data_IF_067512169565
#
_entry.id   IF_067512169565
#
_cell.length_a   1.000
_cell.length_b   1.000
_cell.length_c   1.000
_cell.angle_alpha   90.00
_cell.angle_beta   90.00
_cell.angle_gamma   90.00
#
_symmetry.space_group_name_H-M   'P 1'
#
loop_
_entity.id
_entity.type
_entity.pdbx_description
1 polymer ?
#
# COMPACT_ATOMS: atom_id res chain seq x y z
N UNK A 1 18.50 12.75 1.65
CA UNK A 1 18.72 13.63 2.84
C UNK A 1 17.69 15.04 2.46
N UNK A 2 17.99 15.23 0.60
CA UNK A 2 16.87 16.39 0.07
C UNK A 2 15.87 16.59 0.23
N UNK A 3 14.86 15.38 0.42
CA UNK A 3 13.27 15.32 0.36
C UNK A 3 13.46 16.01 1.44
N UNK A 4 13.73 16.26 2.34
CA UNK A 4 13.63 17.11 4.18
C UNK A 4 12.72 18.21 3.93
N UNK A 5 13.57 18.88 2.40
CA UNK A 5 13.09 20.31 2.59
C UNK A 5 11.64 21.10 1.52
N UNK A 6 11.39 19.76 0.70
CA UNK A 6 10.26 19.74 -0.29
C UNK A 6 9.30 20.50 0.40
N UNK A 7 8.58 21.01 -0.15
CA UNK A 7 6.89 21.36 0.75
C UNK A 7 5.73 20.32 0.67
N UNK A 8 6.09 19.29 0.45
CA UNK A 8 5.55 17.97 0.61
C UNK A 8 5.84 17.35 2.25
N UNK A 9 7.14 17.52 2.55
CA UNK A 9 7.76 16.98 3.68
C UNK A 9 7.55 17.93 4.94
N UNK A 10 7.91 19.44 4.48
CA UNK A 10 7.47 20.53 5.50
C UNK A 10 5.86 20.36 5.77
N UNK A 11 4.65 20.04 5.18
CA UNK A 11 3.15 19.54 5.58
C UNK A 11 3.66 19.14 6.08
N UNK A 12 4.19 17.50 5.87
CA UNK A 12 3.74 16.42 6.64
C UNK A 12 4.67 16.73 8.05
N UNK A 13 5.31 17.64 8.45
CA UNK A 13 6.24 18.13 9.52
C UNK A 13 4.91 19.71 10.58
N UNK A 14 4.33 19.81 9.68
CA UNK A 14 3.01 21.05 10.21
C UNK A 14 3.65 21.99 9.96
N UNK A 15 4.60 22.47 9.54
CA UNK A 15 5.11 23.66 9.69
C UNK A 15 4.82 24.69 9.00
N UNK A 16 4.67 25.85 9.50
CA UNK A 16 3.31 27.06 9.04
C UNK A 16 4.05 27.22 7.89
N UNK A 17 3.06 27.62 6.74
CA UNK A 17 2.57 28.19 5.95
C UNK A 17 2.78 27.06 4.31
N UNK A 18 2.59 26.00 5.36
CA UNK A 18 2.70 24.35 4.04
C UNK A 18 1.41 23.94 4.67
N UNK A 19 0.84 23.48 3.43
CA UNK A 19 -0.44 22.72 3.34
C UNK A 19 -0.32 20.56 3.74
N UNK A 20 -0.95 20.41 4.31
CA UNK A 20 -1.39 18.78 4.21
C UNK A 20 -1.01 18.11 2.85
N UNK A 21 -0.09 17.48 3.04
CA UNK A 21 -0.16 16.55 1.69
C UNK A 21 -1.31 15.35 1.51
N UNK A 22 -1.69 15.31 -0.12
CA UNK A 22 -2.51 14.70 0.22
C UNK A 22 -1.60 13.43 -1.67
N UNK A 23 -2.36 12.12 -1.18
CA UNK A 23 -1.82 10.99 -2.18
C UNK A 23 -3.16 9.99 -2.11
N UNK A 24 -4.31 10.21 -3.09
CA UNK A 24 -5.09 9.71 -3.56
C UNK A 24 -4.04 7.83 -3.63
N UNK A 25 -4.76 6.66 -3.60
CA UNK A 25 -4.02 5.56 -4.15
C UNK A 25 -4.97 5.61 -4.86
N UNK A 26 -4.12 5.11 -6.11
CA UNK A 26 -4.10 4.77 -7.96
C UNK A 26 -3.66 3.34 -8.46
N UNK A 27 -3.44 2.19 -7.47
CA UNK A 27 -2.55 1.03 -7.77
C UNK A 27 -3.72 0.56 -9.51
N UNK A 28 -5.12 0.04 -9.38
CA UNK A 28 -5.92 -0.58 -10.31
C UNK A 28 -6.90 0.46 -11.19
N UNK A 29 -6.47 1.57 -10.48
CA UNK A 29 -7.03 3.10 -11.24
C UNK A 29 -6.10 3.13 -12.43
N UNK A 30 -5.04 3.39 -11.88
CA UNK A 30 -3.64 3.44 -13.10
C UNK A 30 -3.61 2.47 -14.24
N UNK A 31 -4.17 1.48 -13.62
CA UNK A 31 -4.31 0.39 -14.65
C UNK A 31 -5.11 0.80 -15.97
N UNK A 32 -6.58 0.67 -15.32
CA UNK A 32 -7.54 0.61 -15.95
C UNK A 32 -7.62 2.28 -16.89
N UNK A 33 -7.12 3.26 -16.29
CA UNK A 33 -7.07 4.83 -16.69
C UNK A 33 -6.32 4.42 -17.81
N UNK A 34 -5.26 4.00 -17.96
CA UNK A 34 -4.46 3.70 -19.13
C UNK A 34 -4.86 3.05 -20.46
N UNK A 35 -5.48 1.69 -19.58
CA UNK A 35 -6.05 0.44 -21.00
C UNK A 35 -7.18 1.37 -21.47
N UNK A 36 -8.15 2.73 -20.85
CA UNK A 36 -9.08 3.54 -21.65
C UNK A 36 -8.49 4.35 -22.85
N UNK A 37 -7.05 5.04 -22.25
CA UNK A 37 -6.19 5.66 -22.83
C UNK A 37 -5.64 5.20 -24.23
N UNK A 38 -5.07 3.76 -24.12
CA UNK A 38 -4.38 3.32 -25.20
C UNK A 38 -4.74 2.12 -25.93
N UNK A 39 -5.82 1.51 -25.44
CA UNK A 39 -6.70 0.41 -25.86
C UNK A 39 -5.91 -0.87 -25.39
N UNK A 40 -4.61 -1.02 -24.65
CA UNK A 40 -3.69 -2.27 -24.03
C UNK A 40 -4.27 -2.60 -23.48
N UNK A 41 -5.01 -4.31 -23.19
CA UNK A 41 -5.34 -4.84 -22.17
C UNK A 41 -5.07 -4.94 -21.29
N UNK A 42 -5.62 -4.84 -19.94
CA UNK A 42 -4.76 -4.86 -18.47
C UNK A 42 -3.90 -5.50 -18.45
N UNK A 43 -4.16 -7.04 -18.68
CA UNK A 43 -3.17 -8.12 -18.32
C UNK A 43 -2.20 -7.73 -19.26
N UNK A 44 -1.89 -6.98 -20.33
CA UNK A 44 -0.38 -6.95 -20.96
C UNK A 44 -0.07 -6.22 -20.26
N UNK A 45 -0.83 -4.76 -19.82
CA UNK A 45 0.15 -3.70 -18.99
C UNK A 45 0.45 -4.31 -17.57
N UNK A 46 0.26 -5.04 -16.96
CA UNK A 46 0.52 -5.88 -15.83
C UNK A 46 1.50 -6.92 -15.85
N UNK A 47 1.94 -7.67 -17.67
CA UNK A 47 2.78 -8.54 -18.02
C UNK A 47 3.84 -8.06 -18.56
N UNK A 48 4.30 -6.60 -18.72
CA UNK A 48 5.16 -5.94 -18.97
C UNK A 48 5.54 -4.19 -18.22
N UNK A 49 6.59 -4.50 -17.72
CA UNK A 49 7.30 -3.64 -16.70
C UNK A 49 7.42 -2.10 -17.23
N UNK A 50 7.13 -2.05 -18.56
CA UNK A 50 7.80 -0.49 -19.32
C UNK A 50 6.46 -0.35 -19.36
N UNK A 51 4.92 -1.13 -19.96
CA UNK A 51 3.67 -0.42 -19.89
C UNK A 51 3.31 -0.59 -18.41
N UNK A 52 3.27 -1.33 -17.21
CA UNK A 52 2.69 -0.89 -16.29
C UNK A 52 3.51 0.31 -15.41
N UNK A 53 5.00 0.45 -15.58
CA UNK A 53 5.60 2.06 -15.34
C UNK A 53 4.61 2.97 -15.75
N UNK A 54 4.22 2.90 -17.00
CA UNK A 54 3.44 4.15 -18.05
C UNK A 54 2.52 4.30 -17.47
N UNK A 55 1.31 3.45 -17.05
CA UNK A 55 0.54 3.80 -16.95
C UNK A 55 0.26 4.57 -15.42
N UNK A 56 1.25 3.71 -14.22
CA UNK A 56 1.17 4.60 -12.99
C UNK A 56 1.60 6.50 -13.25
N UNK A 57 2.40 6.13 -14.11
CA UNK A 57 3.09 7.63 -14.64
C UNK A 57 2.43 8.73 -15.34
N UNK A 58 1.59 7.68 -16.17
CA UNK A 58 0.00 8.54 -16.37
C UNK A 58 -0.62 9.35 -15.67
N UNK A 59 -1.32 8.81 -14.69
CA UNK A 59 -2.33 8.61 -13.62
C UNK A 59 -1.18 10.28 -12.76
N UNK A 60 -0.44 9.60 -12.43
CA UNK A 60 0.91 10.82 -11.78
C UNK A 60 1.08 11.96 -12.30
N UNK A 61 1.41 11.88 -13.73
CA UNK A 61 1.65 13.39 -14.57
C UNK A 61 -0.25 14.01 -14.44
N UNK A 62 -0.90 13.42 -14.64
CA UNK A 62 -2.67 13.87 -14.63
C UNK A 62 -2.88 14.31 -13.41
N UNK A 63 -2.75 14.29 -12.39
CA UNK A 63 -2.83 14.42 -11.05
C UNK A 63 -1.89 15.52 -10.58
N UNK A 64 -0.65 15.57 -11.14
CA UNK A 64 0.46 15.62 -10.59
C UNK A 64 1.15 15.50 -9.11
N UNK A 65 0.50 13.72 -8.60
CA UNK A 65 1.13 12.73 -7.64
C UNK A 65 2.60 13.05 -7.47
N UNK A 66 3.11 12.88 -6.13
CA UNK A 66 4.77 13.26 -6.02
C UNK A 66 4.95 11.64 -5.64
N UNK A 67 4.04 10.61 -5.61
CA UNK A 67 4.19 9.15 -5.86
C UNK A 67 3.80 8.15 -6.42
N UNK A 68 4.29 7.16 -6.42
CA UNK A 68 3.82 6.09 -7.52
C UNK A 68 4.77 4.77 -6.57
N UNK A 69 3.97 3.34 -6.54
CA UNK A 69 4.19 2.26 -6.09
C UNK A 69 4.70 1.19 -7.07
N UNK A 70 5.25 0.25 -6.51
CA UNK A 70 5.66 -1.20 -7.33
C UNK A 70 5.47 -2.14 -7.38
N UNK A 71 3.82 -2.12 -7.20
CA UNK A 71 2.89 -3.59 -7.36
C UNK A 71 1.92 -3.22 -7.98
N UNK A 72 1.69 -4.06 -8.53
CA UNK A 72 0.20 -4.10 -9.32
C UNK A 72 -1.39 -4.75 -9.12
N UNK A 73 -1.14 -5.19 -8.09
CA UNK A 73 -1.87 -6.52 -7.24
C UNK A 73 -1.20 -6.76 -6.00
N UNK A 74 -2.17 -7.87 -4.96
CA UNK A 74 -1.38 -8.79 -3.80
C UNK A 74 -1.41 -10.12 -3.94
N UNK A 75 -1.08 -10.56 -5.07
CA UNK A 75 -0.76 -11.78 -5.45
C UNK A 75 1.14 -12.06 -6.16
N UNK A 76 1.36 -10.94 -6.04
CA UNK A 76 3.24 -11.63 -6.94
C UNK A 76 4.01 -12.31 -6.58
N UNK A 77 3.83 -12.39 -4.94
CA UNK A 77 4.30 -13.51 -4.03
C UNK A 77 3.84 -15.09 -4.44
N UNK A 78 2.39 -14.92 -4.16
CA UNK A 78 1.67 -16.05 -4.48
C UNK A 78 1.81 -16.92 -6.04
N UNK A 79 1.64 -15.78 -7.16
CA UNK A 79 2.39 -16.35 -8.28
C UNK A 79 3.68 -16.73 -8.64
N UNK A 80 4.81 -16.60 -7.95
CA UNK A 80 6.51 -16.65 -7.84
C UNK A 80 6.45 -17.58 -6.98
N UNK A 81 5.74 -18.66 -6.03
CA UNK A 81 5.48 -19.70 -5.08
C UNK A 81 4.79 -20.82 -5.83
N UNK A 82 3.79 -20.56 -7.36
CA UNK A 82 3.03 -21.61 -8.13
C UNK A 82 1.72 -21.20 -8.05
N UNK A 83 1.72 -20.12 -7.41
CA UNK A 83 -0.56 -19.95 -7.52
C UNK A 83 -0.89 -19.80 -8.53
N UNK A 84 -1.73 -20.19 -9.49
CA UNK A 84 -2.30 -19.75 -10.65
C UNK A 84 -3.29 -18.05 -10.65
N UNK A 85 -2.82 -17.38 -11.70
CA UNK A 85 -4.24 -15.92 -11.79
C UNK A 85 -4.69 -16.13 -12.80
N UNK A 86 -6.14 -15.94 -12.85
CA UNK A 86 -7.00 -15.34 -13.90
C UNK A 86 -7.08 -14.31 -14.27
N UNK A 87 -6.26 -13.72 -15.32
CA UNK A 87 -6.08 -12.41 -16.00
C UNK A 87 -7.47 -12.25 -16.91
N UNK A 88 -7.48 -10.88 -16.97
CA UNK A 88 -8.97 -10.27 -17.27
C UNK A 88 -8.30 -8.89 -17.82
N UNK A 89 -9.08 -8.80 -19.16
CA UNK A 89 -8.90 -7.73 -20.16
C UNK A 89 -8.92 -6.27 -19.57
N UNK A 90 -9.85 -5.95 -18.29
CA UNK A 90 -10.03 -5.14 -17.82
C UNK A 90 -10.55 -4.41 -15.89
N UNK A 91 -10.13 -5.99 -15.74
CA UNK A 91 -9.52 -5.24 -14.55
C UNK A 91 -8.69 -6.43 -13.37
N UNK A 92 -7.98 -6.59 -12.30
CA UNK A 92 -6.99 -6.98 -11.91
C UNK A 92 -6.96 -8.10 -11.79
N UNK A 93 -6.00 -9.31 -11.66
CA UNK A 93 -6.11 -10.51 -12.06
C UNK A 93 -6.91 -11.19 -10.59
N UNK A 94 -7.65 -12.39 -10.60
CA UNK A 94 -7.94 -12.98 -9.56
C UNK A 94 -7.39 -14.25 -8.87
N UNK A 95 -7.31 -14.79 -8.10
CA UNK A 95 -6.49 -15.86 -7.48
C UNK A 95 -7.18 -17.37 -7.92
N UNK A 96 -6.75 -17.87 -8.65
CA UNK A 96 -7.78 -19.15 -8.81
C UNK A 96 -7.20 -20.48 -8.15
N UNK A 97 -6.00 -20.84 -7.94
CA UNK A 97 -5.62 -22.42 -7.46
C UNK A 97 -4.78 -21.66 -6.35
N UNK A 98 -4.35 -22.62 -5.30
CA UNK A 98 -3.16 -22.34 -4.29
C UNK A 98 -2.27 -23.15 -5.03
N UNK A 99 -1.11 -22.75 -4.93
CA UNK A 99 0.36 -23.34 -4.90
C UNK A 99 0.33 -24.41 -3.78
N UNK A 100 -0.06 -24.30 -2.74
CA UNK A 100 -0.25 -25.53 -1.62
C UNK A 100 -1.35 -25.96 -1.30
N UNK A 101 -1.25 -26.95 -1.56
CA UNK A 101 -2.86 -27.67 -0.87
C UNK A 101 -2.93 -28.88 -0.06
N UNK A 102 -1.60 -29.64 0.48
CA UNK A 102 -1.44 -30.34 1.51
C UNK A 102 0.02 -30.04 2.51
N UNK A 103 -0.01 -30.37 3.64
CA UNK A 103 1.18 -30.28 4.63
C UNK A 103 2.52 -30.28 4.24
N UNK A 104 2.62 -31.80 3.13
CA UNK A 104 3.74 -31.99 2.90
C UNK A 104 4.20 -30.88 1.54
N UNK A 105 3.28 -30.30 0.92
CA UNK A 105 3.58 -29.04 -0.18
C UNK A 105 4.65 -28.05 0.46
N UNK A 106 3.88 -27.61 1.73
CA UNK A 106 4.31 -26.53 2.68
C UNK A 106 6.28 -27.27 3.17
N UNK A 107 6.23 -28.23 3.67
CA UNK A 107 7.17 -28.41 4.19
C UNK A 107 8.92 -28.47 3.01
N UNK A 108 8.49 -28.48 1.80
CA UNK A 108 9.27 -27.99 0.64
C UNK A 108 9.31 -27.60 -0.24
N UNK A 109 8.57 -26.25 0.20
CA UNK A 109 8.44 -25.15 -0.49
C UNK A 109 9.68 -24.15 -0.19
N UNK A 110 9.95 -23.99 -0.81
CA UNK A 110 11.54 -22.68 -1.10
C UNK A 110 10.88 -21.15 -1.07
N UNK A 111 11.87 -20.32 -0.89
CA UNK A 111 11.50 -18.89 -1.19
C UNK A 111 12.06 -18.61 -2.96
N UNK A 112 11.02 -17.27 -2.93
CA UNK A 112 10.80 -17.52 -4.47
C UNK A 112 12.51 -16.82 -4.54
N UNK A 113 12.40 -16.66 -6.26
CA UNK A 113 13.53 -15.63 -6.53
C UNK A 113 13.69 -15.00 -7.21
N UNK A 114 13.66 -13.90 -6.90
CA UNK A 114 13.03 -12.30 -7.29
C UNK A 114 13.69 -11.98 -8.92
N UNK A 115 14.31 -12.82 -9.60
CA UNK A 115 15.00 -12.20 -10.80
C UNK A 115 14.53 -13.17 -11.78
N UNK A 116 13.59 -14.29 -11.40
CA UNK A 116 13.29 -15.62 -12.44
C UNK A 116 11.34 -15.65 -12.20
N UNK A 117 11.15 -15.67 -11.03
CA UNK A 117 9.82 -16.25 -10.54
C UNK A 117 9.02 -15.45 -10.80
N UNK A 118 7.55 -15.50 -10.90
CA UNK A 118 6.23 -15.60 -11.47
C UNK A 118 6.65 -14.07 -12.13
N UNK A 119 5.76 -13.25 -11.77
CA UNK A 119 6.25 -11.57 -12.69
C UNK A 119 7.11 -10.26 -11.62
N UNK A 120 7.69 -10.83 -10.57
CA UNK A 120 8.74 -10.67 -9.48
C UNK A 120 9.84 -9.60 -10.80
N UNK A 121 10.31 -10.31 -11.47
CA UNK A 121 11.61 -9.47 -12.73
C UNK A 121 10.19 -8.29 -12.72
N UNK A 122 9.11 -8.66 -13.31
CA UNK A 122 8.55 -7.45 -14.37
C UNK A 122 8.00 -6.03 -13.60
N UNK A 123 8.27 -6.43 -12.39
CA UNK A 123 7.52 -5.29 -10.98
C UNK A 123 9.12 -5.01 -10.52
N UNK A 124 9.77 -5.57 -10.84
CA UNK A 124 11.44 -4.76 -10.80
C UNK A 124 11.80 -4.12 -11.75
N UNK A 125 11.21 -4.64 -12.99
CA UNK A 125 11.86 -3.37 -14.29
C UNK A 125 10.53 -2.39 -14.15
N UNK A 126 9.58 -2.46 -13.35
CA UNK A 126 8.55 -1.11 -13.36
C UNK A 126 9.06 0.01 -12.29
N UNK A 127 10.06 -0.33 -11.17
CA UNK A 127 10.88 0.00 -10.33
C UNK A 127 11.84 0.69 -10.79
N UNK A 128 12.59 0.04 -11.78
CA UNK A 128 13.60 0.82 -12.78
C UNK A 128 13.24 2.21 -13.80
N UNK A 129 11.73 1.61 -14.54
CA UNK A 129 11.29 2.36 -15.31
C UNK A 129 10.74 3.78 -14.70
N UNK A 130 10.55 3.74 -12.95
CA UNK A 130 9.89 4.92 -11.97
C UNK A 130 11.41 5.46 -12.39
N UNK A 131 12.51 5.08 -11.37
CA UNK A 131 13.66 5.60 -10.81
C UNK A 131 14.09 6.54 -12.64
N UNK A 132 14.00 5.61 -13.60
CA UNK A 132 15.01 6.56 -14.27
C UNK A 132 13.52 7.66 -14.92
N UNK A 133 12.69 7.56 -15.01
CA UNK A 133 11.23 8.48 -15.88
C UNK A 133 11.22 9.60 -14.67
N UNK A 134 10.92 9.68 -13.18
CA UNK A 134 9.98 9.62 -12.61
C UNK A 134 10.86 10.35 -11.09
N UNK A 135 12.20 9.75 -10.79
CA UNK A 135 13.07 9.68 -9.22
C UNK A 135 13.37 11.72 -9.68
N UNK A 136 13.31 12.10 -8.85
CA UNK A 136 13.65 14.09 -8.81
C UNK A 136 13.49 13.91 -7.44
N UNK A 137 14.06 15.19 -6.18
CA UNK A 137 13.53 15.82 -5.32
C UNK A 137 12.54 16.17 -4.34
N UNK A 138 11.41 16.11 -5.76
CA UNK A 138 10.29 16.02 -5.36
C UNK A 138 9.24 14.85 -5.12
N UNK A 139 9.80 13.54 -5.89
CA UNK A 139 8.99 12.63 -6.32
C UNK A 139 9.49 11.32 -5.58
N UNK A 140 8.46 10.74 -4.97
CA UNK A 140 8.99 8.97 -4.19
C UNK A 140 8.79 8.32 -4.88
N UNK A 141 9.08 7.15 -4.53
CA UNK A 141 8.93 5.87 -5.49
C UNK A 141 9.27 4.77 -4.25
N UNK A 142 8.25 4.25 -4.26
CA UNK A 142 7.66 2.81 -3.07
C UNK A 142 7.84 1.72 -3.44
N UNK A 143 8.86 1.20 -3.12
CA UNK A 143 9.01 -0.46 -3.75
C UNK A 143 7.77 -0.98 -3.26
N UNK A 144 7.31 -1.81 -3.26
CA UNK A 144 6.05 -2.56 -2.93
C UNK A 144 5.70 -4.30 -3.08
N UNK A 145 4.69 -4.83 -2.42
CA UNK A 145 4.65 -6.34 -2.32
C UNK A 145 3.32 -6.53 -1.30
N UNK A 146 2.40 -7.43 -1.56
CA UNK A 146 1.90 -7.69 -0.41
C UNK A 146 2.22 -8.48 0.86
N UNK A 147 1.45 -7.78 2.23
CA UNK A 147 2.47 -8.31 3.19
C UNK A 147 2.42 -9.97 3.88
N UNK A 148 2.80 -10.42 4.90
CA UNK A 148 3.29 -11.83 5.19
C UNK A 148 1.93 -12.61 5.16
N UNK A 149 0.65 -12.09 5.38
CA UNK A 149 -0.59 -12.91 5.92
C UNK A 149 -1.19 -12.71 4.53
N UNK A 150 -1.41 -11.86 3.76
CA UNK A 150 -2.06 -11.87 2.46
C UNK A 150 -1.19 -12.67 1.74
N UNK A 151 -0.10 -12.42 1.40
CA UNK A 151 1.06 -13.83 0.91
C UNK A 151 0.95 -15.08 1.56
N UNK A 152 0.96 -15.59 2.73
CA UNK A 152 0.34 -16.94 2.33
C UNK A 152 -0.85 -17.28 2.29
N UNK A 153 -1.58 -16.54 2.64
CA UNK A 153 -2.85 -16.64 2.13
C UNK A 153 -3.03 -16.85 0.53
N UNK A 154 -2.10 -16.50 -0.70
CA UNK A 154 -2.18 -16.48 -1.62
C UNK A 154 -1.77 -17.91 -2.29
N UNK A 155 -0.62 -18.47 -1.56
CA UNK A 155 -0.24 -19.06 -1.44
C UNK A 155 -0.74 -20.61 -0.93
N UNK A 156 -1.59 -21.02 0.01
CA UNK A 156 -1.75 -21.83 0.68
C UNK A 156 -3.53 -22.05 0.39
N UNK A 157 -4.32 -20.49 -0.03
CA UNK A 157 -5.65 -20.45 -0.11
C UNK A 157 -5.94 -19.49 0.90
N UNK A 158 -6.75 -18.71 1.46
CA UNK A 158 -7.25 -18.01 2.64
C UNK A 158 -7.80 -18.67 3.14
N UNK A 159 -8.96 -19.39 3.21
CA UNK A 159 -9.56 -20.35 3.88
C UNK A 159 -8.65 -21.21 4.94
N UNK A 160 -7.80 -21.98 4.11
CA UNK A 160 -6.74 -22.90 4.82
C UNK A 160 -5.86 -22.38 5.56
N UNK A 161 -5.29 -21.23 4.97
CA UNK A 161 -4.59 -20.48 6.28
C UNK A 161 -4.83 -19.93 7.40
N UNK A 162 -6.56 -19.71 7.61
CA UNK A 162 -7.36 -18.63 8.28
C UNK A 162 -7.69 -19.94 9.05
N UNK A 163 -8.20 -21.36 8.64
CA UNK A 163 -8.67 -22.61 9.42
C UNK A 163 -7.13 -22.62 10.18
N UNK A 164 -5.98 -22.68 9.69
CA UNK A 164 -5.04 -23.86 10.06
C UNK A 164 -3.73 -22.82 11.18
N UNK A 165 -4.28 -21.52 11.34
CA UNK A 165 -4.11 -20.75 12.40
C UNK A 165 -4.33 -20.93 14.08
N UNK A 166 -5.68 -21.80 13.69
CA UNK A 166 -6.14 -22.67 14.45
C UNK A 166 -5.43 -23.52 14.91
N UNK A 167 -5.97 -24.67 14.17
CA UNK A 167 -5.58 -25.85 14.20
C UNK A 167 -4.33 -26.20 14.07
N UNK A 168 -3.20 -25.92 13.44
CA UNK A 168 -1.54 -26.40 13.03
C UNK A 168 -0.91 -25.04 13.06
N UNK A 169 -0.98 -24.30 13.47
CA UNK A 169 -0.09 -23.07 13.76
C UNK A 169 1.29 -23.01 13.45
N UNK A 170 1.86 -24.35 14.07
CA UNK A 170 3.72 -24.81 13.33
C UNK A 170 3.61 -24.76 11.92
N UNK A 171 2.23 -25.23 11.27
CA UNK A 171 2.53 -25.53 9.92
C UNK A 171 2.12 -23.65 9.05
N UNK A 172 1.37 -22.94 9.67
CA UNK A 172 1.00 -21.46 9.75
C UNK A 172 2.39 -20.64 9.84
N UNK A 173 3.21 -21.10 10.49
CA UNK A 173 4.68 -20.34 11.03
C UNK A 173 5.60 -20.71 9.53
N UNK A 174 5.75 -21.83 9.30
CA UNK A 174 6.04 -22.28 7.98
C UNK A 174 6.16 -21.83 6.78
N UNK A 175 4.78 -21.45 6.43
CA UNK A 175 4.45 -20.75 5.24
C UNK A 175 4.71 -19.35 5.67
N UNK A 176 4.38 -18.69 6.62
CA UNK A 176 4.43 -17.60 6.82
C UNK A 176 6.64 -16.87 6.81
N UNK A 177 7.06 -17.97 6.87
CA UNK A 177 8.72 -17.97 6.84
C UNK A 177 9.22 -17.51 5.64
N UNK A 178 8.68 -18.46 4.70
CA UNK A 178 8.90 -18.72 3.58
C UNK A 178 8.47 -17.23 2.19
N UNK A 179 6.94 -17.37 3.06
CA UNK A 179 6.37 -15.76 1.91
C UNK A 179 6.95 -14.79 2.60
N UNK A 180 7.38 -14.17 3.95
CA UNK A 180 7.99 -13.53 4.54
C UNK A 180 9.62 -13.49 3.76
N UNK A 181 10.81 -14.46 3.87
CA UNK A 181 11.74 -14.13 3.41
C UNK A 181 11.44 -14.13 1.54
N UNK A 182 10.52 -14.52 1.14
CA UNK A 182 10.60 -14.25 -0.09
C UNK A 182 10.25 -12.69 -0.59
N UNK A 183 9.29 -12.04 0.36
CA UNK A 183 8.63 -10.66 0.36
C UNK A 183 10.03 -9.61 0.63
N UNK A 184 11.20 -10.54 1.59
CA UNK A 184 12.30 -9.38 1.73
C UNK A 184 13.56 -9.37 0.15
N UNK A 185 13.59 -10.69 -0.29
CA UNK A 185 13.96 -11.12 -1.35
C UNK A 185 14.21 -10.30 -2.08
N UNK A 186 12.78 -9.92 -2.70
CA UNK A 186 11.81 -9.04 -3.72
C UNK A 186 11.89 -7.95 -3.46
N UNK A 187 11.82 -7.13 -2.35
CA UNK A 187 12.01 -5.85 -1.86
C UNK A 187 13.11 -5.36 -1.39
N UNK A 188 14.36 -6.12 -1.74
CA UNK A 188 15.68 -5.92 -1.55
C UNK A 188 15.92 -5.66 -2.62
N UNK A 189 15.89 -6.20 -3.79
CA UNK A 189 15.81 -6.10 -5.78
C UNK A 189 14.87 -5.62 -5.81
N UNK A 190 13.70 -5.01 -5.34
CA UNK A 190 13.37 -3.72 -5.96
C UNK A 190 13.77 -2.71 -5.26
N UNK A 191 14.85 -2.44 -4.13
CA UNK A 191 15.35 -1.28 -3.39
C UNK A 191 16.53 -0.62 -4.23
N UNK A 192 17.44 -2.01 -4.77
CA UNK A 192 18.39 -1.82 -5.12
C UNK A 192 17.94 -1.25 -6.48
N UNK A 193 16.98 -0.98 -7.19
CA UNK A 193 16.59 0.02 -8.48
C UNK A 193 16.87 1.37 -8.43
N UNK A 194 16.70 1.90 -7.06
CA UNK A 194 16.60 3.38 -6.28
C UNK A 194 15.16 3.83 -5.64
N UNK A 195 14.64 2.55 -5.73
CA UNK A 195 13.62 3.20 -4.61
C UNK A 195 13.59 4.05 -3.38
N UNK A 196 12.67 4.55 -2.78
CA UNK A 196 13.14 5.33 -1.77
C UNK A 196 12.14 5.01 -0.36
N UNK A 197 11.73 4.33 -0.97
CA UNK A 197 10.98 3.50 0.44
C UNK A 197 10.20 2.00 0.12
N UNK A 198 9.90 1.32 1.05
CA UNK A 198 9.34 -0.37 1.00
C UNK A 198 7.96 0.00 1.12
N UNK A 199 7.03 -0.60 0.81
CA UNK A 199 5.36 -0.56 1.05
C UNK A 199 4.99 -2.29 1.30
N UNK A 200 4.44 -2.08 2.03
CA UNK A 200 3.63 -3.19 2.10
C UNK A 200 1.91 -3.37 2.69
N UNK A 201 1.20 -3.98 1.57
CA UNK A 201 -0.64 -4.00 1.68
C UNK A 201 -0.52 -5.16 1.98
N UNK A 202 -1.37 -5.64 3.37
CA UNK A 202 -1.54 -6.71 4.10
C UNK A 202 -3.14 -6.93 4.47
N UNK A 203 -4.44 -6.72 3.33
CA UNK A 203 -5.57 -6.22 4.32
C UNK A 203 -5.77 -7.81 5.20
N UNK A 204 -5.59 -9.08 5.12
CA UNK A 204 -5.82 -10.15 5.52
C UNK A 204 -5.21 -10.09 6.83
N UNK A 205 -4.31 -9.20 7.58
CA UNK A 205 -3.61 -9.02 8.69
C UNK A 205 -4.77 -8.34 9.48
N UNK A 206 -6.00 -7.31 8.73
CA UNK A 206 -6.80 -6.62 9.47
C UNK A 206 -7.81 -7.36 10.66
N UNK A 207 -8.24 -6.34 11.26
CA UNK A 207 -9.15 -7.03 12.41
C UNK A 207 -10.18 -6.94 12.21
N UNK A 208 -10.75 -6.96 10.74
CA UNK A 208 -11.68 -7.62 10.31
C UNK A 208 -11.63 -9.29 9.67
N UNK A 209 -10.65 -9.68 9.40
CA UNK A 209 -10.21 -10.82 8.88
C UNK A 209 -9.20 -11.97 10.14
N UNK A 210 -8.88 -10.99 10.98
CA UNK A 210 -7.87 -11.37 12.25
C UNK A 210 -8.36 -11.02 13.46
N UNK A 211 -8.25 -12.05 14.19
CA UNK A 211 -8.55 -10.94 15.74
C UNK A 211 -6.80 -10.57 16.62
N UNK A 212 -6.83 -9.46 17.18
CA UNK A 212 -5.93 -8.78 17.48
C UNK A 212 -4.51 -10.04 18.09
N UNK A 213 -4.94 -10.49 18.97
CA UNK A 213 -4.08 -11.99 19.11
C UNK A 213 -3.32 -13.10 18.15
N UNK A 214 -4.45 -13.09 16.97
CA UNK A 214 -3.58 -13.30 15.77
C UNK A 214 -2.76 -12.58 15.05
N UNK A 215 -3.36 -11.50 14.81
CA UNK A 215 -2.19 -10.46 14.54
C UNK A 215 -1.39 -10.58 15.62
N UNK A 216 -0.75 -10.46 16.76
CA UNK A 216 0.20 -10.46 17.34
C UNK A 216 0.99 -12.06 17.06
N UNK A 217 0.37 -12.95 16.98
CA UNK A 217 1.00 -14.57 16.98
C UNK A 217 1.61 -14.26 15.49
N UNK A 218 1.19 -14.00 14.58
CA UNK A 218 1.24 -14.84 12.66
C UNK A 218 1.41 -13.30 11.95
N UNK A 219 1.32 -12.29 12.28
CA UNK A 219 1.30 -11.17 11.61
C UNK A 219 2.93 -10.50 12.35
N UNK A 220 2.44 -9.54 13.62
CA UNK A 220 3.38 -8.52 13.84
C UNK A 220 5.02 -9.51 13.80
N UNK A 221 5.45 -10.71 13.97
CA UNK A 221 6.66 -11.13 14.26
C UNK A 221 7.34 -10.76 12.87
N UNK A 222 6.74 -11.42 12.08
CA UNK A 222 7.13 -11.39 10.50
C UNK A 222 7.77 -9.94 10.24
N UNK A 223 6.40 -8.74 9.96
CA UNK A 223 6.60 -7.62 10.08
C UNK A 223 8.02 -6.99 10.96
N UNK A 224 8.17 -7.93 11.85
CA UNK A 224 9.06 -7.22 12.48
C UNK A 224 10.47 -8.11 11.56
N UNK A 225 10.31 -8.87 11.22
CA UNK A 225 11.35 -9.84 9.99
C UNK A 225 11.96 -8.85 8.92
N UNK A 226 10.23 -8.66 8.57
CA UNK A 226 11.24 -7.95 6.86
C UNK A 226 11.38 -6.30 7.56
N UNK A 227 11.11 -5.34 8.15
CA UNK A 227 11.78 -4.24 8.42
C UNK A 227 12.85 -4.07 9.26
N UNK A 228 13.28 -5.03 9.74
CA UNK A 228 14.78 -5.35 9.81
C UNK A 228 15.55 -5.55 8.63
N UNK A 229 15.29 -7.08 8.17
CA UNK A 229 16.23 -7.40 7.09
C UNK A 229 16.14 -6.69 5.44
N UNK A 230 15.20 -5.47 5.32
CA UNK A 230 14.65 -5.01 3.83
C UNK A 230 15.93 -3.47 4.29
N UNK A 231 16.76 -3.50 2.97
CA UNK A 231 17.39 -2.36 2.74
C UNK A 231 16.54 -0.93 2.71
N UNK A 232 15.75 -0.57 3.21
CA UNK A 232 15.01 0.37 3.34
C UNK A 232 15.38 1.37 4.93
N UNK A 233 15.05 2.46 4.30
CA UNK A 233 15.19 4.13 5.45
C UNK A 233 13.41 4.36 6.10
N UNK A 234 12.57 3.93 5.28
CA UNK A 234 11.21 3.61 5.78
C UNK A 234 10.42 2.46 5.33
N UNK A 235 9.48 2.35 5.77
CA UNK A 235 7.77 1.85 5.34
C UNK A 235 6.68 2.26 5.64
N UNK A 236 6.23 2.01 4.22
CA UNK A 236 4.61 2.61 4.75
C UNK A 236 3.89 0.92 4.65
N UNK A 237 3.09 0.86 5.30
CA UNK A 237 1.96 -0.14 5.51
C UNK A 237 0.69 0.41 5.68
N UNK A 238 -0.04 -0.12 4.85
CA UNK A 238 -1.58 -0.28 4.67
C UNK A 238 -1.84 -1.55 5.16
N UNK A 239 -2.98 -1.71 5.76
CA UNK A 239 -4.20 -2.60 5.58
C UNK A 239 -4.99 -2.04 6.09
N UNK A 240 -6.46 -3.01 4.84
CA UNK A 240 -7.76 -2.51 4.73
C UNK A 240 -8.32 -2.76 5.74
N UNK A 241 -9.58 -2.57 5.76
CA UNK A 241 -10.48 -2.73 7.44
C UNK A 241 -10.33 -2.36 8.66
N UNK A 242 -10.31 -2.56 9.67
CA UNK A 242 -10.35 -2.75 11.21
C UNK A 242 -8.92 -2.59 11.34
N UNK A 243 -8.53 -1.63 12.13
CA UNK A 243 -6.59 -1.42 12.36
C UNK A 243 -6.61 -0.90 13.74
N UNK A 244 -7.91 -0.64 14.27
CA UNK A 244 -7.10 0.66 15.95
C UNK A 244 -6.97 -0.39 16.86
N UNK A 245 -6.78 -1.62 16.77
CA UNK A 245 -6.28 -2.45 17.99
C UNK A 245 -5.06 -2.92 17.74
N UNK A 246 -4.71 -2.74 16.23
CA UNK A 246 -3.60 -3.24 15.89
C UNK A 246 -2.26 -2.02 15.27
N UNK A 247 -2.73 -1.01 15.71
CA UNK A 247 -2.27 0.45 15.80
C UNK A 247 -0.90 0.68 16.48
N UNK A 248 -1.21 0.17 17.73
CA UNK A 248 -0.06 -0.05 18.68
C UNK A 248 0.84 -1.01 18.63
N UNK A 249 0.66 -2.51 18.35
CA UNK A 249 1.38 -3.06 17.55
C UNK A 249 2.48 -2.51 16.38
N UNK A 250 1.82 -2.20 15.70
CA UNK A 250 2.23 -1.43 14.40
C UNK A 250 3.28 -0.40 14.63
N UNK A 251 3.56 0.62 15.59
CA UNK A 251 3.98 1.37 15.61
C UNK A 251 5.61 1.19 16.63
N UNK A 252 5.01 -0.44 16.84
CA UNK A 252 6.39 -0.87 17.39
C UNK A 252 7.24 -1.95 16.30
N UNK A 253 6.66 -1.86 15.43
CA UNK A 253 7.71 -2.19 13.97
C UNK A 253 8.89 -1.21 13.38
N UNK A 254 10.06 -1.78 13.67
CA UNK A 254 11.12 -0.77 13.05
C UNK A 254 10.97 -0.51 11.80
N UNK A 255 11.16 1.16 11.33
CA UNK A 255 11.34 1.14 10.33
C UNK A 255 9.76 2.01 9.45
N UNK A 256 8.68 1.61 10.38
CA UNK A 256 7.44 2.18 10.05
C UNK A 256 7.47 3.44 9.81
N UNK A 257 7.30 4.30 8.63
CA UNK A 257 7.34 5.89 8.93
C UNK A 257 5.90 6.60 8.49
N UNK A 258 5.05 5.65 7.86
CA UNK A 258 3.80 5.76 7.25
C UNK A 258 2.42 4.70 7.30
N UNK A 259 1.72 5.31 8.57
CA UNK A 259 0.44 3.84 8.68
C UNK A 259 -0.63 4.10 7.74
N UNK A 260 -1.09 3.87 6.60
CA UNK A 260 -2.35 4.29 5.64
C UNK A 260 -3.61 3.12 6.46
N UNK A 261 -4.45 3.83 6.76
CA UNK A 261 -5.51 3.48 7.65
C UNK A 261 -7.09 3.30 6.73
N UNK A 262 -8.12 2.39 6.97
CA UNK A 262 -9.25 2.84 5.86
C UNK A 262 -10.32 2.65 7.23
N UNK A 263 -11.15 1.15 7.98
CA UNK A 263 -12.00 1.57 8.81
C UNK A 263 -11.34 2.29 9.74
N UNK A 264 -11.06 3.15 10.50
CA UNK A 264 -10.84 3.65 11.77
C UNK A 264 -10.95 5.19 11.62
N UNK A 265 -11.72 5.71 12.95
CA UNK A 265 -11.75 6.89 13.26
C UNK A 265 -10.52 7.59 13.06
N UNK A 266 -10.20 8.83 12.39
CA UNK A 266 -8.70 9.18 12.31
C UNK A 266 -8.44 10.10 13.66
N UNK A 267 -9.42 10.50 14.52
CA UNK A 267 -8.78 11.19 15.45
C UNK A 267 -8.35 10.02 16.95
N UNK A 268 -9.19 8.95 16.77
CA UNK A 268 -8.81 8.08 17.68
C UNK A 268 -7.47 7.12 17.05
N UNK A 269 -7.15 7.04 16.12
CA UNK A 269 -5.54 6.31 15.40
C UNK A 269 -4.92 7.39 15.83
N UNK A 270 -4.80 8.63 15.63
CA UNK A 270 -4.26 9.43 15.78
C UNK A 270 -3.87 9.74 17.78
N UNK A 271 -4.12 9.77 18.34
CA UNK A 271 -4.30 9.48 19.46
C UNK A 271 -3.55 8.13 20.16
N UNK A 272 -4.08 7.38 19.12
CA UNK A 272 -3.30 6.15 19.25
C UNK A 272 -2.00 5.86 19.11
N UNK A 273 -1.29 6.77 18.36
CA UNK A 273 -0.26 7.07 17.97
C UNK A 273 0.87 7.73 18.97
N UNK A 274 -0.03 8.41 19.09
CA UNK A 274 0.77 9.79 20.37
C UNK A 274 1.69 10.35 19.77
N UNK A 275 2.96 10.49 20.78
CA UNK A 275 4.00 11.17 20.54
C UNK A 275 5.02 10.08 19.00
N UNK A 276 5.04 9.09 18.71
CA UNK A 276 5.23 8.92 18.14
C UNK A 276 5.73 10.02 16.42
N UNK A 277 7.00 9.17 15.62
CA UNK A 277 7.16 10.13 14.51
C UNK A 277 6.90 9.25 13.29
N UNK A 278 5.17 8.93 13.53
CA UNK A 278 4.62 7.93 12.38
C UNK A 278 3.53 8.86 11.57
N UNK A 279 3.50 8.65 10.49
CA UNK A 279 2.33 9.91 9.61
C UNK A 279 1.13 9.04 9.40
N UNK A 280 -0.08 9.82 9.76
CA UNK A 280 -0.77 8.64 9.67
C UNK A 280 -1.35 8.82 8.27
N UNK A 281 -2.27 8.13 7.56
CA UNK A 281 -2.39 8.62 5.92
C UNK A 281 -3.85 7.49 6.03
N UNK A 282 -5.21 8.21 5.46
CA UNK A 282 -6.31 8.19 4.96
C UNK A 282 -6.95 9.42 5.02
N UNK A 283 -8.43 9.07 5.31
CA UNK A 283 -8.88 7.67 4.88
C UNK A 283 -10.27 7.92 4.59
N UNK A 284 -10.10 9.08 3.07
CA UNK A 284 -11.60 9.42 2.14
C UNK A 284 -12.23 8.09 1.61
N UNK A 285 -13.72 8.10 1.57
CA UNK A 285 -14.03 6.51 1.75
C UNK A 285 -13.96 6.11 0.02
N UNK A 286 -13.64 5.06 -0.25
CA UNK A 286 -13.52 4.72 -2.16
C UNK A 286 -14.89 5.11 -2.55
N UNK A 287 -16.03 4.60 -1.68
CA UNK A 287 -17.33 4.37 -2.34
C UNK A 287 -17.89 6.21 -2.56
N UNK A 288 -17.73 6.91 -1.70
CA UNK A 288 -17.80 8.34 -1.67
C UNK A 288 -17.20 8.95 -3.27
N UNK A 289 -15.45 7.99 -3.19
CA UNK A 289 -14.51 8.84 -4.35
C UNK A 289 -15.09 8.06 -5.40
N UNK A 290 -15.65 7.12 -5.76
CA UNK A 290 -16.56 6.77 -6.93
C UNK A 290 -17.92 7.14 -7.39
N UNK A 291 -18.76 7.30 -6.29
CA UNK A 291 -20.27 7.35 -6.43
C UNK A 291 -20.60 8.82 -5.93
N UNK A 292 -19.98 9.11 -5.14
CA UNK A 292 -20.19 10.45 -4.57
C UNK A 292 -20.00 11.66 -5.65
N UNK A 293 -20.70 12.88 -5.18
CA UNK A 293 -19.85 14.09 -5.73
C UNK A 293 -18.41 14.89 -5.58
N UNK A 294 -17.90 15.65 -5.96
CA UNK A 294 -16.82 16.55 -5.83
C UNK A 294 -17.22 16.84 -4.61
N UNK A 295 -17.89 17.45 -4.13
CA UNK A 295 -18.36 18.26 -2.99
C UNK A 295 -18.32 17.22 -1.73
N UNK A 296 -18.88 16.16 -1.96
CA UNK A 296 -19.02 15.09 -1.18
C UNK A 296 -17.62 15.00 -0.85
N UNK A 297 -16.58 14.55 -1.68
CA UNK A 297 -15.36 14.03 -1.71
C UNK A 297 -14.51 15.36 -0.64
N UNK A 298 -14.82 16.91 -1.05
CA UNK A 298 -13.92 18.09 -0.53
C UNK A 298 -14.36 17.88 1.30
N UNK A 299 -15.92 17.56 1.43
CA UNK A 299 -16.51 17.70 2.98
C UNK A 299 -15.98 16.57 3.40
N UNK A 300 -15.93 15.36 2.93
CA UNK A 300 -14.97 14.25 3.77
C UNK A 300 -13.27 14.33 3.82
N UNK A 301 -12.95 14.83 3.06
CA UNK A 301 -11.21 15.02 3.03
C UNK A 301 -11.02 16.48 4.16
N UNK A 302 -12.36 17.33 4.04
CA UNK A 302 -12.11 18.26 5.06
C UNK A 302 -11.94 17.84 6.59
N UNK A 303 -13.09 16.91 7.22
CA UNK A 303 -13.08 16.05 8.25
C UNK A 303 -12.23 15.02 8.29
N UNK A 304 -11.46 14.96 7.66
CA UNK A 304 -10.43 14.17 7.88
C UNK A 304 -8.95 14.90 8.14
N UNK A 305 -9.02 15.83 7.68
CA UNK A 305 -7.64 17.38 7.94
C UNK A 305 -8.35 17.43 9.32
N UNK A 306 -9.28 17.89 9.66
CA UNK A 306 -9.96 18.46 11.21
C UNK A 306 -9.72 17.46 12.36
N UNK A 307 -9.95 15.97 11.57
CA UNK A 307 -9.47 14.85 12.67
C UNK A 307 -8.35 14.36 13.30
N UNK A 308 -7.25 14.55 11.96
CA UNK A 308 -5.82 14.10 11.93
C UNK A 308 -4.74 14.91 11.34
N UNK A 309 -5.16 16.29 11.22
CA UNK A 309 -4.17 16.95 10.48
C UNK A 309 -3.76 17.71 11.91
N UNK A 310 -3.65 18.17 12.72
CA UNK A 310 -2.92 18.81 13.52
C UNK A 310 -1.85 18.48 14.54
N UNK A 311 -0.77 19.57 14.52
CA UNK A 311 0.51 18.69 15.08
C UNK A 311 1.38 18.10 13.65
N UNK A 312 0.61 18.19 12.47
CA UNK A 312 1.39 17.68 11.63
C UNK A 312 2.09 15.75 11.24
N UNK A 313 1.84 15.50 10.81
CA UNK A 313 2.45 13.82 10.84
C UNK A 313 1.12 13.27 10.36
N UNK A 314 0.30 13.78 8.97
CA UNK A 314 -0.67 13.56 8.61
C UNK A 314 -0.94 13.59 7.38
N UNK A 315 -1.13 12.58 6.21
CA UNK A 315 -1.49 12.92 4.91
C UNK A 315 -2.90 12.25 4.42
N UNK A 316 -3.47 13.52 4.11
CA UNK A 316 -4.58 13.09 3.35
C UNK A 316 -4.70 12.30 2.06
N UNK A 317 -5.52 11.35 2.53
CA UNK A 317 -5.97 9.92 1.28
C UNK A 317 -6.93 9.10 1.50
N UNK A 318 -7.09 8.41 -0.19
CA UNK A 318 -8.36 7.63 0.27
C UNK A 318 -8.03 6.32 1.20
N UNK A 319 -9.23 6.10 1.74
CA UNK A 319 -9.03 4.98 2.43
C UNK A 319 -8.43 3.80 1.95
N UNK A 320 -8.61 3.01 0.77
CA UNK A 320 -8.05 2.13 0.14
C UNK A 320 -7.67 2.63 -1.74
N UNK A 321 -7.27 1.52 -1.96
CA UNK A 321 -7.26 2.24 -3.44
C UNK A 321 -8.43 2.66 -4.60
N UNK A 322 -8.68 3.51 -5.08
CA UNK A 322 -9.82 4.20 -5.95
C UNK A 322 -10.66 3.04 -7.26
N UNK A 323 -11.44 2.72 -7.39
CA UNK A 323 -12.03 2.15 -8.08
C UNK A 323 -11.90 2.49 -9.49
N UNK A 324 -11.77 1.31 -10.38
CA UNK A 324 -11.74 1.67 -12.05
C UNK A 324 -12.99 2.70 -12.12
N UNK A 325 -12.90 3.85 -13.27
CA UNK A 325 -14.03 4.82 -13.59
C UNK A 325 -13.97 6.04 -12.33
N UNK A 326 -13.68 5.68 -11.03
CA UNK A 326 -13.15 7.32 -10.32
C UNK A 326 -13.14 8.65 -10.89
N UNK A 327 -14.57 9.30 -10.91
CA UNK A 327 -14.60 10.67 -11.89
C UNK A 327 -13.11 11.62 -11.28
N UNK A 328 -12.49 11.92 -12.19
CA UNK A 328 -10.97 12.63 -12.21
C UNK A 328 -11.98 13.80 -11.45
N UNK A 329 -13.12 14.73 -11.36
CA UNK A 329 -13.12 15.48 -10.90
C UNK A 329 -13.57 15.45 -9.07
N UNK A 330 -13.54 14.41 -8.79
CA UNK A 330 -13.45 13.50 -7.02
C UNK A 330 -12.15 13.45 -6.58
N UNK A 331 -10.97 12.60 -7.74
CA UNK A 331 -9.74 12.78 -7.61
C UNK A 331 -9.14 14.21 -7.59
N UNK A 332 -9.37 14.93 -8.25
CA UNK A 332 -9.00 16.71 -7.89
C UNK A 332 -9.26 17.34 -6.94
N UNK A 333 -10.43 16.96 -6.38
CA UNK A 333 -11.43 18.01 -4.88
C UNK A 333 -10.56 16.85 -4.11
N UNK A 334 -10.43 15.74 -3.78
CA UNK A 334 -9.58 15.22 -2.92
C UNK A 334 -8.06 16.07 -2.53
N UNK A 335 -7.21 16.29 -3.63
CA UNK A 335 -5.81 16.49 -3.98
C UNK A 335 -6.02 17.97 -3.66
N UNK A 336 -6.69 18.68 -4.12
CA UNK A 336 -7.25 20.28 -3.53
C UNK A 336 -7.30 21.20 -2.64
N UNK A 337 -8.31 19.56 -1.95
CA UNK A 337 -8.72 19.85 -0.50
C UNK A 337 -7.91 19.72 0.42
N UNK A 338 -6.39 19.41 0.53
CA UNK A 338 -5.30 19.56 1.07
C UNK A 338 -4.75 20.81 1.10
N UNK A 339 -4.47 21.20 0.68
CA UNK A 339 -3.97 22.90 -0.08
C UNK A 339 -4.98 23.81 0.53
N UNK A 340 -5.90 23.33 0.32
CA UNK A 340 -7.38 24.31 0.82
C UNK A 340 -7.94 24.61 2.39
N UNK A 341 -7.75 23.04 3.06
CA UNK A 341 -7.93 23.57 4.16
C UNK A 341 -7.11 22.52 5.13
N UNK A 342 -5.82 22.18 4.68
CA UNK A 342 -4.81 21.76 5.35
C UNK A 342 -3.50 22.80 5.82
N UNK A 343 -3.70 23.98 5.14
CA UNK A 343 -2.29 24.87 5.30
C UNK A 343 -2.15 25.16 7.06
N UNK A 344 -0.89 25.13 7.60
CA UNK A 344 -0.67 25.20 8.82
C UNK A 344 0.06 26.75 9.45
N UNK A 345 -0.56 27.36 10.13
CA UNK A 345 -1.39 26.55 11.50
C UNK A 345 -2.62 26.64 10.41
N UNK A 346 -3.47 25.20 11.43
CA UNK A 346 -4.69 25.23 10.58
C UNK A 346 -5.78 26.50 10.82
N UNK A 347 -5.65 27.10 10.04
CA UNK A 347 -7.03 28.24 9.80
C UNK A 347 -8.66 27.70 9.24
N UNK A 348 -9.64 27.97 10.49
CA UNK A 348 -10.74 27.73 9.59
C UNK A 348 -11.51 26.49 9.86
N UNK A 349 -10.65 25.74 10.68
CA UNK A 349 -11.83 24.30 10.79
C UNK A 349 -12.57 24.66 11.84
N UNK A 350 -13.74 25.63 12.48
CA UNK A 350 -14.98 25.90 12.53
C UNK A 350 -15.89 24.76 12.20
N UNK A 351 -16.32 23.95 13.59
CA UNK A 351 -17.18 23.25 13.37
C UNK A 351 -18.38 23.38 12.15
#
# INVERSE_FOLDING_TARGET
MELIDTDYFRGILGKSGTSVPSFPIILGYSIWSYHNHTGIPAYEIMKDGKKHAAAQLYVAKEFNLPFVIGFSDLNVIGEALGATLTYMPDVIPVHEIAAVKTAEDIEVLETADPNKDGRMPVIIETCRNYVKKFKNSENIIGAGVEGPITAAGSVWGMENLMRNMINNPDLVHKILDVTTDSIIDFLNEQMETGADLAVLSDPSASCTCISPQFFQKFAFPYYKKISRKVNTVAFLVHICGEVYNILKPLTRVPKILVISVDMVDLKKAKEALGKKFIILMGNVSTATMRYGTAQQVEEEAKSCIRAAAEGGKFMLSTACDIAPGTPSANIKSLINAGSKYGTYPLINLEP
#
